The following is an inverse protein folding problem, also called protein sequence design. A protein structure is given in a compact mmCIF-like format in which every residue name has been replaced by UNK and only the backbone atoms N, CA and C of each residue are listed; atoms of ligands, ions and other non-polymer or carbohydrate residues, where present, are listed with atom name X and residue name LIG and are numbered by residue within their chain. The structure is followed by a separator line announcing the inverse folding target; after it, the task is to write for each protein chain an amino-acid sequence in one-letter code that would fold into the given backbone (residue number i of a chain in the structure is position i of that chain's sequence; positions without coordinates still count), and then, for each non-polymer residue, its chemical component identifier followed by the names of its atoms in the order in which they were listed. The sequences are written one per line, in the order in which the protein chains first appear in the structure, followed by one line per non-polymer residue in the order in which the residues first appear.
data_IF_898800445057
#
_entry.id   IF_898800445057
#
_cell.length_a   1.000
_cell.length_b   1.000
_cell.length_c   1.000
_cell.angle_alpha   90.00
_cell.angle_beta   90.00
_cell.angle_gamma   90.00
#
_symmetry.space_group_name_H-M   'P 1'
#
loop_
_entity.id
_entity.type
_entity.pdbx_description
1 polymer ?
#
# COMPACT_ATOMS: atom_id res chain seq x y z
N UNK A 1 -36.77 2.85 7.18
CA UNK A 1 -36.31 2.69 8.96
C UNK A 1 -34.74 2.85 8.89
N UNK A 2 -34.20 3.90 9.90
CA UNK A 2 -33.05 4.12 9.99
C UNK A 2 -32.63 2.97 10.75
N UNK A 3 -31.73 1.78 10.51
CA UNK A 3 -31.11 1.51 11.39
C UNK A 3 -29.72 2.26 12.55
N UNK A 4 -30.28 2.50 13.63
CA UNK A 4 -29.67 3.34 14.27
C UNK A 4 -28.34 2.15 14.70
N UNK A 5 -26.95 2.30 14.13
CA UNK A 5 -26.18 1.70 14.69
C UNK A 5 -25.62 2.61 16.15
N UNK A 6 -25.71 1.34 16.80
CA UNK A 6 -25.21 1.54 18.13
C UNK A 6 -23.73 1.93 18.27
N UNK A 7 -23.34 2.45 19.69
CA UNK A 7 -22.28 3.02 19.67
C UNK A 7 -20.56 1.63 19.73
N UNK A 8 -19.33 2.19 19.85
CA UNK A 8 -18.43 0.80 19.52
C UNK A 8 -18.57 0.31 20.61
N UNK A 9 -19.17 0.21 21.62
CA UNK A 9 -19.60 -1.13 22.76
C UNK A 9 -20.39 -1.62 22.61
N UNK A 10 -21.61 -1.18 21.87
CA UNK A 10 -22.61 -2.03 21.38
C UNK A 10 -22.09 -2.60 20.01
N UNK A 11 -21.30 -2.56 19.49
CA UNK A 11 -20.95 -4.16 18.58
C UNK A 11 -19.69 -4.25 19.13
N UNK A 12 -18.77 -4.16 19.74
CA UNK A 12 -17.88 -4.72 20.82
C UNK A 12 -19.22 -6.22 22.14
N UNK A 13 -20.19 -5.62 22.15
CA UNK A 13 -20.89 -6.52 22.91
C UNK A 13 -21.60 -7.32 22.00
N UNK A 14 -22.28 -7.39 20.51
CA UNK A 14 -22.49 -8.10 19.66
C UNK A 14 -21.71 -9.32 19.09
N UNK A 15 -20.22 -9.10 19.37
CA UNK A 15 -19.46 -10.03 19.28
C UNK A 15 -19.77 -11.01 20.31
N UNK A 16 -20.54 -11.97 20.40
CA UNK A 16 -20.24 -12.69 22.05
C UNK A 16 -18.88 -13.49 21.41
N UNK A 17 -18.19 -13.85 22.56
CA UNK A 17 -17.32 -14.44 22.89
C UNK A 17 -17.77 -16.18 21.86
N UNK A 18 -16.58 -16.25 20.81
CA UNK A 18 -16.80 -17.84 20.27
C UNK A 18 -15.83 -17.93 21.59
N UNK A 19 -16.03 -19.57 22.42
CA UNK A 19 -14.64 -19.74 22.44
C UNK A 19 -13.23 -19.96 21.76
N UNK A 20 -13.03 -18.85 22.19
CA UNK A 20 -11.40 -18.62 22.28
C UNK A 20 -10.21 -19.51 23.11
N UNK A 21 -11.43 -19.85 24.39
CA UNK A 21 -10.35 -20.27 25.46
C UNK A 21 -9.65 -21.70 25.29
N UNK A 22 -9.74 -22.03 23.54
CA UNK A 22 -8.80 -23.54 23.23
C UNK A 22 -7.39 -23.37 22.74
N UNK A 23 -7.52 -21.75 22.52
CA UNK A 23 -6.03 -21.69 22.33
C UNK A 23 -4.97 -20.93 23.05
N UNK A 24 -5.55 -20.49 24.62
CA UNK A 24 -4.38 -19.64 24.77
C UNK A 24 -4.10 -20.72 26.73
N UNK A 25 -4.64 -21.64 27.36
CA UNK A 25 -4.58 -22.23 27.90
C UNK A 25 -2.89 -22.94 28.50
N UNK A 26 -1.96 -21.75 27.78
CA UNK A 26 -0.28 -22.55 27.88
C UNK A 26 0.07 -21.60 29.08
N UNK A 27 -0.20 -21.43 30.35
CA UNK A 27 0.18 -20.36 30.83
C UNK A 27 1.75 -20.49 31.31
N UNK A 28 2.43 -19.57 30.57
CA UNK A 28 4.04 -19.43 30.74
C UNK A 28 4.66 -19.06 31.94
N UNK A 29 4.86 -20.18 32.85
CA UNK A 29 5.45 -19.65 34.09
C UNK A 29 7.11 -20.34 34.31
N UNK A 30 8.29 -19.50 34.09
CA UNK A 30 9.10 -20.42 34.19
C UNK A 30 10.89 -19.37 33.25
N UNK A 31 11.69 -19.11 33.84
CA UNK A 31 12.85 -19.08 32.39
C UNK A 31 12.57 -20.01 31.21
N UNK A 32 12.13 -19.64 30.24
CA UNK A 32 12.26 -20.66 29.04
C UNK A 32 13.51 -19.99 28.59
N UNK A 33 14.33 -21.49 27.73
CA UNK A 33 15.54 -21.05 26.47
C UNK A 33 14.76 -19.99 24.91
N UNK A 34 15.18 -19.30 24.90
CA UNK A 34 14.98 -18.23 23.26
C UNK A 34 14.22 -19.38 22.56
N UNK A 35 14.71 -20.56 22.40
CA UNK A 35 14.28 -21.80 21.49
C UNK A 35 12.51 -22.42 22.14
N UNK A 36 12.61 -22.25 23.02
CA UNK A 36 11.15 -22.96 23.72
C UNK A 36 10.40 -22.17 23.58
N UNK A 37 10.43 -20.62 23.46
CA UNK A 37 9.45 -19.76 23.15
C UNK A 37 9.03 -19.24 21.55
N UNK A 38 10.33 -19.64 20.76
CA UNK A 38 10.15 -19.58 19.44
C UNK A 38 9.09 -20.96 18.60
N UNK A 39 9.42 -22.15 19.99
CA UNK A 39 8.13 -23.53 19.44
C UNK A 39 7.17 -23.33 19.82
N UNK A 40 6.26 -22.43 20.95
CA UNK A 40 5.64 -22.36 21.44
C UNK A 40 4.60 -21.48 20.49
N UNK A 41 5.48 -20.27 19.96
CA UNK A 41 4.96 -19.36 19.30
C UNK A 41 4.54 -20.35 17.84
N UNK A 42 5.61 -20.97 17.19
CA UNK A 42 4.81 -21.60 15.82
C UNK A 42 4.08 -22.63 16.05
N UNK A 43 3.82 -23.78 17.15
CA UNK A 43 2.89 -24.56 17.69
C UNK A 43 2.00 -24.00 17.36
N UNK A 44 1.54 -22.58 17.78
CA UNK A 44 -0.12 -21.83 17.64
C UNK A 44 -0.15 -21.45 16.22
N UNK A 45 0.86 -21.33 15.36
CA UNK A 45 0.75 -20.94 13.93
C UNK A 45 0.40 -23.09 13.18
N UNK A 46 1.28 -23.69 13.83
CA UNK A 46 0.71 -25.11 12.84
C UNK A 46 -0.81 -25.72 13.25
N UNK A 47 -0.86 -25.31 14.93
CA UNK A 47 -2.48 -25.36 15.11
C UNK A 47 -3.15 -24.78 14.08
N UNK A 48 -3.17 -23.76 14.33
CA UNK A 48 -3.76 -22.92 13.11
C UNK A 48 -4.28 -23.13 11.82
N UNK A 49 -2.54 -24.15 11.64
CA UNK A 49 -2.42 -24.39 9.55
C UNK A 49 -3.22 -25.90 10.06
N UNK A 50 -3.19 -26.41 11.18
CA UNK A 50 -4.10 -27.90 10.97
C UNK A 50 -5.58 -27.75 10.81
N UNK A 51 -6.10 -26.67 11.27
CA UNK A 51 -7.14 -26.10 11.52
C UNK A 51 -8.23 -25.74 9.74
N UNK A 52 -7.07 -24.72 9.60
CA UNK A 52 -7.26 -24.25 8.34
C UNK A 52 -6.07 -24.21 7.22
N UNK A 53 -6.25 -25.40 6.71
CA UNK A 53 -5.03 -25.55 5.92
C UNK A 53 -4.53 -24.23 4.61
N UNK A 54 -3.42 -24.04 4.65
CA UNK A 54 -2.94 -23.04 3.48
C UNK A 54 -2.71 -23.97 2.04
N UNK A 55 -3.59 -23.29 1.68
CA UNK A 55 -3.29 -23.24 -0.43
C UNK A 55 -2.18 -22.90 -0.56
N UNK A 56 -1.03 -23.27 -1.27
CA UNK A 56 -0.37 -23.10 -2.58
C UNK A 56 -0.38 -22.97 -3.60
N UNK A 57 -0.94 -21.72 -4.14
CA UNK A 57 -0.93 -22.11 -5.47
C UNK A 57 -0.05 -21.87 -6.23
N UNK A 58 1.40 -21.38 -6.27
CA UNK A 58 2.14 -21.61 -6.98
C UNK A 58 3.30 -20.79 -6.33
N UNK A 59 4.82 -21.45 -5.96
CA UNK A 59 5.90 -21.09 -4.85
C UNK A 59 7.07 -20.63 -6.27
N UNK A 60 7.03 -21.14 -7.21
CA UNK A 60 8.17 -21.11 -8.58
C UNK A 60 7.76 -20.20 -9.68
N UNK A 61 6.98 -19.33 -9.70
CA UNK A 61 7.12 -17.94 -10.44
C UNK A 61 7.34 -16.79 -9.69
N UNK A 62 8.29 -16.10 -10.53
CA UNK A 62 8.30 -14.52 -10.38
C UNK A 62 7.28 -13.64 -10.76
N UNK A 63 6.30 -14.25 -11.65
CA UNK A 63 5.32 -13.48 -12.49
C UNK A 63 4.45 -13.76 -11.29
N UNK A 64 3.90 -13.71 -10.42
CA UNK A 64 2.46 -14.21 -9.85
C UNK A 64 1.86 -12.93 -9.84
N UNK A 65 0.64 -12.59 -9.54
CA UNK A 65 -0.25 -12.02 -9.73
C UNK A 65 -0.20 -10.80 -9.29
N UNK A 66 0.08 -10.96 -7.21
CA UNK A 66 -0.11 -10.07 -6.68
C UNK A 66 1.33 -9.38 -6.17
N UNK A 67 2.92 -9.60 -7.30
CA UNK A 67 3.75 -8.54 -7.66
C UNK A 67 3.43 -7.59 -8.38
N UNK A 68 3.26 -6.05 -7.98
CA UNK A 68 3.33 -4.50 -9.09
C UNK A 68 4.45 -5.12 -10.21
N UNK A 69 5.10 -5.68 -10.41
CA UNK A 69 5.95 -5.83 -11.54
C UNK A 69 5.13 -5.78 -12.76
N UNK A 70 4.47 -6.48 -12.61
CA UNK A 70 3.16 -6.96 -14.04
C UNK A 70 2.55 -5.65 -14.29
N UNK A 71 2.39 -4.79 -13.20
CA UNK A 71 1.03 -3.75 -13.44
C UNK A 71 1.78 -2.52 -14.57
N UNK A 72 3.26 -2.64 -14.86
CA UNK A 72 4.24 -2.05 -16.40
C UNK A 72 3.94 -2.47 -17.25
N UNK A 73 3.08 -3.87 -17.60
CA UNK A 73 2.87 -4.60 -18.97
C UNK A 73 1.21 -3.79 -19.14
N UNK A 74 0.25 -3.31 -18.53
CA UNK A 74 -0.89 -2.71 -18.22
C UNK A 74 -1.21 -1.22 -18.80
N UNK A 75 -1.58 -1.03 -19.85
CA UNK A 75 -1.91 0.44 -20.07
C UNK A 75 -2.70 1.26 -18.56
N UNK A 76 -2.45 2.52 -18.52
CA UNK A 76 -2.39 2.95 -17.48
C UNK A 76 -2.11 2.68 -16.31
N UNK A 77 -2.13 1.83 -16.00
CA UNK A 77 -1.46 0.68 -14.79
C UNK A 77 0.07 1.68 -14.74
N UNK A 78 1.02 1.38 -16.05
CA UNK A 78 2.09 1.64 -15.77
C UNK A 78 2.29 3.30 -15.60
N UNK A 79 1.29 4.44 -15.53
CA UNK A 79 2.21 5.61 -15.85
C UNK A 79 2.47 5.86 -14.71
N UNK A 80 2.81 5.30 -13.58
CA UNK A 80 3.56 5.39 -12.28
C UNK A 80 3.91 3.95 -11.20
N UNK A 81 5.01 4.19 -10.85
CA UNK A 81 5.90 2.63 -10.14
C UNK A 81 5.58 3.21 -8.91
N UNK A 82 5.03 2.26 -8.42
CA UNK A 82 4.73 2.11 -6.73
C UNK A 82 5.22 0.91 -6.86
N UNK A 83 5.94 0.66 -5.51
CA UNK A 83 6.07 -0.44 -4.55
C UNK A 83 5.60 -0.58 -3.88
N UNK A 84 5.23 -2.24 -3.53
CA UNK A 84 4.18 -2.79 -3.04
C UNK A 84 2.99 -2.50 -3.88
N UNK A 85 2.15 -3.87 -3.53
CA UNK A 85 1.00 -3.48 -4.30
C UNK A 85 1.21 -5.13 -5.02
N UNK A 86 -0.54 -5.48 -6.10
CA UNK A 86 -0.59 -6.31 -6.47
C UNK A 86 -1.17 -5.86 -8.15
N UNK A 87 -1.21 -6.75 -9.29
CA UNK A 87 -1.23 -6.59 -10.51
C UNK A 87 -2.77 -6.25 -10.76
N UNK A 88 -3.04 -5.87 -11.87
CA UNK A 88 -4.60 -5.52 -12.16
C UNK A 88 -4.99 -6.90 -12.90
N UNK A 89 -4.68 -7.71 -13.16
CA UNK A 89 -4.80 -9.33 -13.26
C UNK A 89 -5.13 -9.67 -12.30
N UNK A 90 -4.63 -9.98 -10.98
CA UNK A 90 -5.30 -10.30 -9.50
C UNK A 90 -6.57 -9.45 -9.33
N UNK A 91 -6.80 -8.67 -9.57
CA UNK A 91 -8.03 -7.76 -9.49
C UNK A 91 -9.19 -8.27 -10.01
N UNK A 92 -9.01 -8.64 -11.15
CA UNK A 92 -9.64 -9.30 -12.26
C UNK A 92 -10.23 -10.60 -12.03
N UNK A 93 -8.94 -11.27 -11.33
CA UNK A 93 -9.09 -12.70 -11.27
C UNK A 93 -10.36 -12.93 -10.09
N UNK A 94 -9.58 -11.96 -8.80
CA UNK A 94 -10.39 -11.94 -7.73
C UNK A 94 -12.41 -11.35 -7.81
N UNK A 95 -12.20 -10.44 -8.99
CA UNK A 95 -14.25 -10.04 -9.12
C UNK A 95 -14.60 -11.02 -9.41
N UNK A 96 -13.91 -11.52 -10.63
CA UNK A 96 -14.39 -12.70 -11.50
C UNK A 96 -14.50 -14.15 -10.97
N UNK A 97 -14.08 -14.49 -9.91
CA UNK A 97 -13.88 -15.18 -8.68
C UNK A 97 -15.40 -15.16 -8.03
N UNK A 98 -15.60 -14.02 -7.43
CA UNK A 98 -16.29 -14.00 -6.28
C UNK A 98 -17.98 -13.15 -6.53
N UNK A 99 -17.83 -12.54 -7.81
CA UNK A 99 -19.15 -11.89 -8.31
C UNK A 99 -19.55 -12.08 -9.90
N UNK A 100 -21.05 -11.87 -10.60
CA UNK A 100 -20.80 -12.16 -11.90
C UNK A 100 -22.09 -10.90 -12.39
N UNK A 101 -21.87 -10.10 -11.20
CA UNK A 101 -22.85 -8.80 -11.47
C UNK A 101 -21.81 -7.64 -11.40
N UNK A 102 -22.00 -6.88 -12.70
CA UNK A 102 -21.54 -5.19 -12.33
C UNK A 102 -22.33 -4.32 -11.72
N UNK A 103 -23.40 -4.80 -10.69
CA UNK A 103 -23.84 -3.97 -9.83
C UNK A 103 -23.52 -4.02 -8.98
N UNK A 104 -22.54 -4.92 -8.48
CA UNK A 104 -21.48 -5.51 -7.16
C UNK A 104 -20.92 -4.14 -7.09
N UNK A 105 -20.35 -3.64 -6.17
CA UNK A 105 -19.73 -2.42 -5.53
C UNK A 105 -17.90 -3.12 -5.02
N UNK A 106 -17.15 -2.46 -5.67
CA UNK A 106 -15.99 -2.52 -5.40
C UNK A 106 -15.18 -1.52 -4.51
N UNK A 107 -14.48 -2.59 -3.40
CA UNK A 107 -13.76 -1.03 -2.57
C UNK A 107 -12.46 -1.78 -1.88
N UNK A 108 -11.34 -0.72 -2.21
CA UNK A 108 -10.20 -0.67 -1.72
C UNK A 108 -9.45 0.45 -0.37
N UNK A 109 -9.25 -0.30 0.61
CA UNK A 109 -9.16 0.30 1.57
C UNK A 109 -7.93 1.22 2.15
N UNK A 110 -6.82 0.71 1.34
CA UNK A 110 -5.68 1.04 1.06
C UNK A 110 -5.08 1.10 -0.71
N UNK A 111 -6.13 1.98 -1.15
CA UNK A 111 -6.19 2.06 -2.51
C UNK A 111 -4.74 2.52 -3.39
N UNK A 112 -3.82 3.00 -2.64
CA UNK A 112 -2.54 2.93 -3.14
C UNK A 112 -3.01 4.26 -4.14
N UNK A 113 -1.83 3.67 -5.46
CA UNK A 113 -1.87 3.92 -6.57
C UNK A 113 -3.06 3.87 -7.62
N UNK A 114 -4.30 3.27 -7.08
CA UNK A 114 -5.92 2.81 -7.32
C UNK A 114 -5.85 2.03 -8.60
N UNK A 115 -4.83 0.64 -8.45
CA UNK A 115 -5.07 -0.52 -9.06
C UNK A 115 -6.01 -1.43 -8.66
N UNK A 116 -6.83 -1.54 -7.85
CA UNK A 116 -8.21 -2.06 -7.85
C UNK A 116 -9.15 -0.93 -8.31
N UNK A 117 -9.53 0.36 -8.30
CA UNK A 117 -10.39 1.09 -8.73
C UNK A 117 -10.45 1.27 -10.00
N UNK A 118 -8.85 1.14 -10.83
CA UNK A 118 -8.64 1.10 -12.04
C UNK A 118 -9.16 0.15 -13.07
N UNK A 119 -8.93 -1.16 -12.34
CA UNK A 119 -9.49 -1.80 -13.10
C UNK A 119 -11.03 -2.14 -12.77
N UNK A 120 -11.09 -1.85 -11.62
CA UNK A 120 -12.87 -1.83 -11.62
C UNK A 120 -13.80 -1.60 -12.48
N UNK A 121 -13.13 0.01 -12.75
CA UNK A 121 -14.06 1.27 -13.71
C UNK A 121 -13.52 0.77 -15.24
N UNK A 122 -12.56 -0.05 -15.37
CA UNK A 122 -12.39 -0.17 -16.91
C UNK A 122 -13.50 -1.61 -17.07
N UNK A 123 -13.67 -2.88 -16.05
CA UNK A 123 -14.77 -3.43 -15.93
C UNK A 123 -15.85 -3.01 -16.21
N UNK A 124 -16.28 -1.83 -15.63
CA UNK A 124 -17.34 -1.34 -15.44
C UNK A 124 -18.05 -1.50 -14.10
N UNK A 125 -17.63 -1.79 -12.85
CA UNK A 125 -17.87 -1.87 -11.53
C UNK A 125 -17.85 -0.41 -10.93
N UNK A 126 -18.74 -0.12 -9.83
CA UNK A 126 -19.01 0.95 -9.06
C UNK A 126 -17.62 0.72 -8.10
N UNK A 127 -16.65 1.71 -7.65
CA UNK A 127 -15.76 1.37 -7.20
C UNK A 127 -15.48 2.43 -6.19
N UNK A 128 -15.09 2.07 -5.46
CA UNK A 128 -14.36 3.23 -3.81
C UNK A 128 -12.77 2.80 -3.33
N UNK A 129 -12.25 3.57 -3.13
CA UNK A 129 -10.64 3.34 -2.54
C UNK A 129 -10.53 4.74 -1.13
N UNK A 130 -9.52 4.07 -0.16
CA UNK A 130 -9.50 5.42 0.68
C UNK A 130 -7.81 4.82 0.36
N UNK A 131 -7.23 6.27 0.88
CA UNK A 131 -5.65 6.30 0.88
C UNK A 131 -4.86 7.65 1.68
N UNK A 132 -4.60 7.41 2.79
CA UNK A 132 -3.62 8.68 3.53
C UNK A 132 -2.65 9.24 2.38
N UNK A 133 -2.29 8.86 1.70
CA UNK A 133 -0.70 9.28 0.74
C UNK A 133 -1.48 9.92 -0.15
N UNK A 134 -1.25 11.59 -0.25
CA UNK A 134 -1.99 12.54 -0.90
C UNK A 134 -1.24 11.97 -2.64
N UNK A 135 0.15 11.73 -2.71
CA UNK A 135 0.58 11.37 -3.97
C UNK A 135 -0.04 10.29 -4.52
N UNK A 136 -0.61 9.44 -4.06
CA UNK A 136 -0.94 7.95 -4.43
C UNK A 136 -2.65 8.23 -5.05
N UNK A 137 -3.35 9.04 -3.78
CA UNK A 137 -4.77 9.59 -4.28
C UNK A 137 -4.87 10.15 -5.57
N UNK A 138 -3.90 11.35 -5.94
CA UNK A 138 -3.24 12.28 -7.18
C UNK A 138 -2.97 10.77 -8.27
N UNK A 139 -2.42 10.93 -8.03
CA UNK A 139 -1.74 9.13 -9.24
C UNK A 139 -3.46 8.51 -9.85
N UNK A 140 -4.00 8.39 -8.75
CA UNK A 140 -5.20 7.42 -9.02
C UNK A 140 -6.40 7.94 -9.89
N UNK A 141 -6.79 10.01 -8.94
CA UNK A 141 -7.00 10.35 -9.62
C UNK A 141 -7.15 10.24 -11.20
N UNK A 142 -5.63 11.14 -11.49
CA UNK A 142 -5.24 11.06 -13.01
C UNK A 142 -5.66 9.81 -13.82
N UNK A 143 -5.16 8.78 -13.20
CA UNK A 143 -5.46 7.40 -13.74
C UNK A 143 -6.30 7.11 -14.55
N UNK A 144 -7.51 7.07 -13.47
CA UNK A 144 -9.13 6.71 -13.46
C UNK A 144 -10.05 8.26 -14.24
N UNK A 145 -9.51 9.07 -14.54
CA UNK A 145 -10.23 10.09 -15.14
C UNK A 145 -10.44 9.59 -16.37
N UNK A 146 -11.51 10.27 -17.54
CA UNK A 146 -12.00 10.35 -18.97
C UNK A 146 -11.07 11.01 -19.47
N UNK A 147 -10.92 10.67 -20.24
CA UNK A 147 -10.14 11.51 -21.38
C UNK A 147 -10.67 11.52 -22.97
N UNK A 148 -10.95 13.01 -23.49
CA UNK A 148 -12.08 12.79 -24.51
C UNK A 148 -10.49 12.98 -26.02
N UNK A 149 -11.06 12.64 -27.37
CA UNK A 149 -10.25 13.24 -28.42
C UNK A 149 -9.53 14.30 -28.12
N UNK A 150 -10.40 15.31 -27.90
CA UNK A 150 -10.09 17.09 -27.77
C UNK A 150 -9.05 17.12 -26.76
N UNK A 151 -8.87 16.17 -25.40
CA UNK A 151 -8.08 16.07 -24.24
C UNK A 151 -6.74 15.72 -24.97
N UNK A 152 -6.83 14.56 -25.59
CA UNK A 152 -5.55 13.89 -26.28
C UNK A 152 -4.96 14.88 -27.23
N UNK A 153 -5.71 15.58 -28.02
CA UNK A 153 -5.36 16.90 -29.06
C UNK A 153 -4.33 17.45 -28.37
N UNK A 154 -5.45 17.94 -27.56
CA UNK A 154 -4.45 19.48 -26.56
C UNK A 154 -3.25 18.92 -25.92
N UNK A 155 -3.01 17.77 -25.19
CA UNK A 155 -2.21 17.05 -25.12
C UNK A 155 -0.85 17.31 -25.79
N UNK A 156 -0.95 16.74 -26.87
CA UNK A 156 0.54 17.00 -28.04
C UNK A 156 0.77 18.42 -28.44
N UNK A 157 -0.79 19.22 -28.64
CA UNK A 157 -0.10 20.50 -28.80
C UNK A 157 0.56 21.09 -27.96
N UNK A 158 0.01 20.74 -26.38
CA UNK A 158 1.12 21.69 -25.19
C UNK A 158 2.21 20.85 -25.23
N UNK A 159 2.14 19.67 -25.29
CA UNK A 159 3.79 19.23 -25.69
C UNK A 159 4.55 20.05 -26.56
N UNK A 160 4.52 20.27 -27.70
CA UNK A 160 4.94 20.71 -28.52
C UNK A 160 4.96 22.21 -28.08
N UNK A 161 4.57 23.28 -27.53
CA UNK A 161 4.35 24.46 -26.83
C UNK A 161 6.16 24.23 -25.66
N UNK A 162 5.73 23.39 -24.96
CA UNK A 162 6.86 23.24 -24.03
C UNK A 162 8.35 22.92 -24.57
N UNK A 163 7.97 22.02 -25.58
CA UNK A 163 9.56 21.61 -26.35
C UNK A 163 10.26 23.46 -26.92
N UNK A 164 9.15 24.07 -27.13
CA UNK A 164 9.83 25.64 -28.20
C UNK A 164 9.86 26.59 -27.00
N UNK A 165 9.52 26.36 -25.78
CA UNK A 165 9.76 26.92 -24.73
C UNK A 165 10.66 27.66 -24.51
N UNK A 166 11.08 28.91 -24.01
CA UNK A 166 12.29 29.46 -23.31
C UNK A 166 11.73 29.65 -22.20
N UNK A 167 12.44 28.55 -20.72
CA UNK A 167 11.89 28.56 -19.68
C UNK A 167 12.64 29.23 -18.50
N UNK A 168 12.43 30.92 -19.10
CA UNK A 168 13.40 32.10 -18.69
C UNK A 168 12.83 32.18 -16.94
N UNK A 169 12.04 31.40 -15.98
CA UNK A 169 11.35 32.24 -15.11
C UNK A 169 12.27 31.72 -13.95
N UNK A 170 12.52 32.82 -13.01
CA UNK A 170 13.07 32.07 -11.51
C UNK A 170 12.24 31.40 -10.43
N UNK A 171 12.35 30.15 -10.51
CA UNK A 171 11.89 29.46 -9.53
C UNK A 171 12.42 29.21 -7.82
N UNK A 172 11.35 29.10 -7.25
CA UNK A 172 11.78 28.72 -5.51
C UNK A 172 12.40 27.29 -5.42
N UNK A 173 13.42 26.91 -4.67
CA UNK A 173 13.50 25.54 -4.38
C UNK A 173 12.44 24.89 -3.49
N UNK A 174 11.96 23.76 -3.16
CA UNK A 174 10.80 23.26 -1.85
C UNK A 174 11.98 23.52 -0.73
N UNK A 175 11.18 23.88 0.15
CA UNK A 175 11.88 23.67 1.57
C UNK A 175 12.99 22.65 2.15
N UNK A 176 12.87 21.87 1.46
CA UNK A 176 13.68 20.53 2.42
C UNK A 176 15.04 20.51 1.51
N UNK A 177 15.87 21.16 2.08
CA UNK A 177 17.45 20.49 1.87
C UNK A 177 18.10 19.15 1.37
N UNK A 178 17.38 18.18 2.21
CA UNK A 178 17.22 16.83 2.01
C UNK A 178 17.00 16.43 0.64
N UNK A 179 15.94 16.82 0.29
CA UNK A 179 15.59 16.49 -1.20
C UNK A 179 16.15 17.43 -2.48
N UNK A 180 16.32 18.61 -2.10
CA UNK A 180 16.84 19.39 -2.80
C UNK A 180 18.42 18.99 -3.31
N UNK A 181 18.94 18.41 -2.25
CA UNK A 181 20.40 18.03 -2.46
C UNK A 181 20.58 16.47 -3.39
N UNK A 182 19.39 16.27 -3.31
CA UNK A 182 19.20 14.90 -4.29
C UNK A 182 19.58 15.13 -5.96
N UNK A 183 19.25 16.29 -6.43
CA UNK A 183 19.89 16.99 -7.55
C UNK A 183 21.24 17.80 -7.59
N UNK A 184 21.23 17.92 -8.80
CA UNK A 184 22.56 18.98 -9.49
C UNK A 184 22.20 20.38 -9.60
N UNK A 185 22.46 21.20 -8.88
CA UNK A 185 21.70 22.84 -9.42
C UNK A 185 21.18 22.61 -10.35
N UNK A 186 21.69 22.62 -11.92
CA UNK A 186 21.21 22.60 -13.13
C UNK A 186 19.83 21.71 -12.96
N UNK A 187 20.13 20.35 -12.57
CA UNK A 187 18.98 19.66 -12.66
C UNK A 187 17.69 20.26 -12.25
N UNK A 188 18.14 20.87 -10.94
CA UNK A 188 17.01 21.30 -9.79
C UNK A 188 16.51 22.60 -10.49
N UNK A 189 16.83 23.34 -10.94
CA UNK A 189 16.46 24.90 -11.66
C UNK A 189 15.61 24.52 -12.80
N UNK A 190 16.17 23.27 -13.43
CA UNK A 190 15.28 22.89 -14.62
C UNK A 190 13.98 22.03 -14.45
N UNK A 191 13.84 21.34 -13.23
CA UNK A 191 12.66 20.88 -13.01
C UNK A 191 11.79 22.07 -12.24
N UNK A 192 11.95 22.96 -11.67
CA UNK A 192 11.22 24.04 -10.98
C UNK A 192 10.88 24.63 -12.25
N UNK A 193 11.69 25.12 -13.05
CA UNK A 193 11.44 25.54 -13.86
C UNK A 193 9.68 25.09 -15.11
N UNK A 194 10.00 23.97 -14.95
CA UNK A 194 8.74 23.02 -15.64
C UNK A 194 7.91 23.04 -15.13
N UNK A 195 8.08 23.06 -13.87
CA UNK A 195 6.96 23.00 -12.38
C UNK A 195 5.90 23.91 -12.92
N UNK A 196 6.48 25.29 -12.29
CA UNK A 196 5.92 26.94 -12.65
C UNK A 196 5.41 26.98 -14.15
N UNK A 197 5.92 26.25 -15.19
CA UNK A 197 5.25 26.15 -16.59
C UNK A 197 4.23 25.40 -16.57
N UNK A 198 3.98 24.21 -16.14
CA UNK A 198 3.03 22.93 -15.33
C UNK A 198 2.12 23.97 -15.09
N UNK A 199 2.03 24.28 -13.97
CA UNK A 199 1.81 25.15 -12.93
C UNK A 199 0.36 26.43 -13.94
N UNK A 200 0.87 26.78 -14.54
CA UNK A 200 0.15 28.08 -15.26
C UNK A 200 -0.43 27.71 -16.64
N UNK A 201 -0.51 26.10 -16.76
CA UNK A 201 -1.76 25.57 -17.72
C UNK A 201 -3.27 25.57 -17.48
N UNK A 202 -3.86 26.27 -18.24
CA UNK A 202 -5.12 26.53 -18.17
C UNK A 202 -6.51 25.04 -17.63
N UNK A 203 -5.80 24.14 -18.56
CA UNK A 203 -6.72 22.85 -17.92
C UNK A 203 -6.00 21.92 -17.30
N UNK A 204 -7.12 21.79 -15.80
CA UNK A 204 -6.69 20.70 -14.99
C UNK A 204 -6.11 19.64 -15.27
N UNK A 205 -6.98 18.68 -16.33
CA UNK A 205 -6.28 17.53 -17.07
C UNK A 205 -5.76 18.01 -17.92
N UNK A 206 -5.34 18.72 -18.36
CA UNK A 206 -3.64 18.32 -18.90
C UNK A 206 -2.73 18.87 -17.86
N UNK A 207 -2.64 19.54 -16.81
CA UNK A 207 -1.72 20.11 -15.88
C UNK A 207 -2.08 18.23 -15.25
N UNK A 208 -2.56 18.02 -14.59
CA UNK A 208 -2.52 17.02 -14.15
C UNK A 208 -1.70 15.42 -14.68
N UNK A 209 -1.70 15.36 -16.06
CA UNK A 209 -1.04 14.69 -17.09
C UNK A 209 0.87 14.95 -17.23
N UNK A 210 0.54 16.00 -17.31
CA UNK A 210 2.14 16.76 -17.22
C UNK A 210 3.16 16.38 -15.66
N UNK A 211 2.06 16.76 -14.70
CA UNK A 211 2.71 16.70 -13.49
C UNK A 211 2.82 15.15 -13.30
N UNK A 212 2.11 14.36 -13.35
CA UNK A 212 2.55 12.92 -13.17
C UNK A 212 3.64 12.72 -14.46
N UNK A 213 3.79 13.23 -14.94
CA UNK A 213 4.87 12.80 -16.39
C UNK A 213 6.14 13.73 -15.74
N UNK A 214 6.16 14.70 -14.96
CA UNK A 214 7.09 15.14 -14.40
C UNK A 214 7.82 14.31 -12.70
N UNK A 215 7.09 13.80 -12.18
CA UNK A 215 7.25 13.18 -11.00
C UNK A 215 7.20 11.71 -11.02
N UNK A 216 6.99 11.36 -12.46
CA UNK A 216 7.70 9.69 -12.86
C UNK A 216 8.80 9.43 -13.03
N UNK A 217 9.82 10.64 -13.82
CA UNK A 217 10.75 10.85 -14.25
C UNK A 217 11.93 11.09 -13.00
N UNK A 218 11.23 12.09 -11.75
CA UNK A 218 12.20 12.37 -10.64
C UNK A 218 13.68 11.45 -10.12
N UNK A 219 13.11 10.39 -10.31
CA UNK A 219 13.82 9.32 -9.75
C UNK A 219 15.04 9.10 -10.95
N UNK A 220 14.75 9.22 -12.03
CA UNK A 220 16.07 9.29 -13.29
C UNK A 220 16.60 10.45 -13.22
N UNK A 221 16.54 11.11 -12.94
CA UNK A 221 17.01 12.78 -13.02
C UNK A 221 17.89 12.90 -11.76
N UNK A 222 17.13 12.47 -10.47
CA UNK A 222 17.87 12.19 -8.96
C UNK A 222 19.32 11.97 -8.92
N UNK A 223 20.05 12.12 -8.48
CA UNK A 223 21.55 11.11 -8.25
C UNK A 223 21.00 10.02 -6.87
N UNK A 224 20.07 9.96 -6.42
CA UNK A 224 19.45 8.88 -5.76
C UNK A 224 18.51 8.14 -6.49
N UNK A 225 17.98 6.61 -5.95
CA UNK A 225 17.46 6.02 -6.02
C UNK A 225 16.26 5.16 -5.01
N UNK A 226 14.88 4.93 -5.19
CA UNK A 226 14.75 4.16 -4.61
C UNK A 226 15.21 2.71 -4.48
N UNK A 227 15.81 2.31 -3.00
CA UNK A 227 16.11 1.00 -2.68
C UNK A 227 15.80 0.24 -1.44
N UNK A 228 14.79 -0.70 -1.29
CA UNK A 228 14.61 -1.49 0.09
C UNK A 228 13.52 -0.32 0.50
N UNK A 229 13.77 -0.27 1.84
CA UNK A 229 12.24 0.96 2.30
C UNK A 229 13.55 2.34 2.81
N UNK A 230 14.44 2.64 2.06
CA UNK A 230 14.35 3.62 1.94
C UNK A 230 14.74 4.28 0.24
N UNK A 231 16.27 5.09 0.16
CA UNK A 231 16.93 6.08 -0.56
C UNK A 231 18.10 5.80 -0.65
N UNK A 232 19.13 5.24 -1.81
CA UNK A 232 20.00 5.30 -1.68
C UNK A 232 20.95 6.33 -2.73
N UNK A 233 21.78 6.73 -2.78
CA UNK A 233 22.86 7.29 -3.97
C UNK A 233 23.22 6.27 -5.19
N UNK A 234 23.19 6.33 -6.69
CA UNK A 234 23.63 5.82 -7.31
C UNK A 234 24.73 5.40 -7.35
N UNK A 235 25.80 4.70 -7.68
CA UNK A 235 27.16 4.63 -8.05
C UNK A 235 27.71 5.03 -9.04
N UNK A 236 26.78 4.91 -10.19
CA UNK A 236 27.06 5.96 -11.53
C UNK A 236 26.45 6.82 -11.79
N UNK A 237 26.99 7.97 -11.53
CA UNK A 237 25.85 8.99 -12.26
C UNK A 237 26.85 9.46 -13.82
N UNK A 238 26.27 8.47 -14.75
CA UNK A 238 26.89 8.47 -15.96
C UNK A 238 26.18 9.76 -17.21
N UNK A 239 24.70 10.16 -16.29
CA UNK A 239 23.83 10.68 -17.02
C UNK A 239 23.33 12.42 -16.41
N UNK A 240 24.56 13.60 -17.63
CA UNK A 240 24.04 14.72 -17.48
C UNK A 240 23.11 15.32 -17.91
N UNK A 241 21.63 15.30 -17.65
CA UNK A 241 20.71 15.61 -17.64
C UNK A 241 20.45 17.50 -18.14
N UNK A 242 20.23 17.87 -19.51
CA UNK A 242 19.80 19.31 -19.90
C UNK A 242 18.48 19.69 -19.40
N UNK A 243 18.22 20.87 -19.63
CA UNK A 243 16.86 20.76 -19.93
C UNK A 243 15.57 20.33 -20.66
N UNK A 244 16.64 20.73 -22.23
CA UNK A 244 16.03 20.04 -23.27
C UNK A 244 16.02 18.15 -23.02
N UNK A 245 16.72 17.48 -22.30
CA UNK A 245 16.99 16.17 -22.01
C UNK A 245 15.23 15.77 -21.53
N UNK A 246 15.30 16.49 -19.98
CA UNK A 246 14.45 16.48 -19.13
C UNK A 246 12.69 16.78 -19.86
N UNK A 247 12.90 17.51 -21.24
CA UNK A 247 11.24 18.07 -22.00
C UNK A 247 11.52 16.67 -22.85
N UNK A 248 12.52 15.82 -23.34
CA UNK A 248 12.91 14.67 -24.50
C UNK A 248 11.84 13.55 -22.91
N UNK A 249 12.47 13.56 -22.22
CA UNK A 249 11.89 12.29 -21.32
C UNK A 249 10.60 12.48 -20.44
N UNK A 250 9.82 14.00 -20.19
CA UNK A 250 8.14 14.24 -20.45
C UNK A 250 7.68 13.84 -21.53
N UNK A 251 7.95 14.03 -22.94
CA UNK A 251 7.40 13.70 -23.83
C UNK A 251 7.41 12.26 -24.07
N UNK A 252 8.31 11.27 -23.98
CA UNK A 252 7.94 10.24 -23.84
C UNK A 252 7.11 9.76 -22.57
N UNK A 253 6.48 9.84 -21.71
CA UNK A 253 5.76 9.68 -21.12
C UNK A 253 4.39 10.10 -21.45
N UNK A 254 4.25 11.31 -21.89
CA UNK A 254 2.62 11.97 -23.03
C UNK A 254 2.49 11.17 -23.75
N UNK A 255 3.45 10.33 -24.78
CA UNK A 255 3.32 9.43 -25.97
C UNK A 255 2.80 8.16 -25.27
N UNK A 256 3.15 7.63 -24.02
CA UNK A 256 3.01 6.50 -23.50
C UNK A 256 1.51 6.50 -22.88
N UNK A 257 1.30 8.04 -22.13
CA UNK A 257 -0.25 8.11 -21.68
C UNK A 257 -1.21 8.46 -22.35
N UNK A 258 -0.77 8.86 -23.81
CA UNK A 258 -1.66 9.14 -25.29
C UNK A 258 -1.88 7.70 -25.59
N UNK A 259 -1.15 6.88 -25.66
CA UNK A 259 -1.45 5.52 -26.25
C UNK A 259 -2.36 4.88 -25.70
N UNK A 260 -2.24 4.87 -23.87
CA UNK A 260 -2.75 4.07 -22.88
C UNK A 260 -4.18 5.03 -22.99
N UNK A 261 -4.34 6.03 -23.37
CA UNK A 261 -5.95 6.78 -23.14
C UNK A 261 -6.70 6.20 -24.57
N UNK A 262 -5.95 6.29 -25.49
CA UNK A 262 -6.56 6.06 -26.84
C UNK A 262 -6.85 4.35 -26.67
N UNK A 263 -6.05 3.43 -25.92
CA UNK A 263 -6.27 2.16 -26.23
C UNK A 263 -7.25 1.60 -24.81
N UNK A 264 -7.60 2.58 -23.86
CA UNK A 264 -8.43 2.36 -22.84
C UNK A 264 -9.54 3.00 -22.59
N UNK A 265 -10.63 2.14 -22.43
CA UNK A 265 -11.95 3.26 -21.28
C UNK A 265 -12.40 3.09 -20.39
N UNK A 266 -12.72 4.24 -19.55
CA UNK A 266 -13.23 4.30 -18.16
C UNK A 266 -14.79 4.12 -18.15
N UNK A 267 -15.25 3.12 -17.94
CA UNK A 267 -16.85 2.88 -18.06
C UNK A 267 -17.16 3.64 -17.16
N UNK A 268 -16.94 3.58 -15.20
CA UNK A 268 -17.61 4.02 -14.34
C UNK A 268 -16.01 5.02 -13.60
N UNK A 269 -16.60 6.07 -13.41
CA UNK A 269 -15.95 6.70 -12.30
C UNK A 269 -15.78 6.50 -10.87
N UNK A 270 -14.28 5.71 -10.68
CA UNK A 270 -14.57 5.66 -8.78
C UNK A 270 -14.32 6.77 -7.65
N UNK A 271 -14.51 6.70 -6.79
CA UNK A 271 -14.80 7.70 -5.87
C UNK A 271 -13.89 7.15 -5.08
N UNK A 272 -12.71 7.92 -5.15
CA UNK A 272 -11.53 7.80 -4.34
C UNK A 272 -11.11 9.16 -2.75
N UNK A 273 -10.90 8.77 -1.89
CA UNK A 273 -11.03 9.19 -0.58
C UNK A 273 -9.45 9.34 -0.30
N UNK A 274 -9.53 10.84 0.27
CA UNK A 274 -8.49 11.02 0.95
C UNK A 274 -7.96 11.15 2.16
N UNK A 275 -8.28 9.61 3.07
CA UNK A 275 -8.70 9.53 4.80
C UNK A 275 -7.52 7.97 5.03
N UNK A 276 -7.45 8.12 6.43
CA UNK A 276 -6.81 7.01 6.96
C UNK A 276 -7.61 6.09 7.25
N UNK A 277 -7.36 4.75 6.90
CA UNK A 277 -8.34 3.11 6.90
C UNK A 277 -8.84 3.11 8.25
N UNK A 278 -7.76 3.69 9.20
CA UNK A 278 -8.43 3.03 10.96
C UNK A 278 -9.33 4.26 11.17
N UNK A 279 -9.46 5.35 10.86
CA UNK A 279 -10.57 6.20 10.95
C UNK A 279 -12.04 6.24 10.82
N UNK A 280 -13.28 6.44 11.12
CA UNK A 280 -14.48 6.30 10.62
C UNK A 280 -14.99 6.78 9.40
N UNK A 281 -15.30 5.76 8.69
CA UNK A 281 -15.66 6.59 7.24
C UNK A 281 -17.04 5.84 6.59
N UNK A 282 -17.57 6.26 5.95
CA UNK A 282 -18.89 5.90 5.31
C UNK A 282 -18.69 5.93 3.61
N UNK A 283 -19.05 4.93 3.07
CA UNK A 283 -19.15 4.68 1.92
C UNK A 283 -20.06 4.97 1.28
N UNK A 284 -20.41 5.70 -0.21
CA UNK A 284 -21.71 6.26 -0.53
C UNK A 284 -22.73 4.63 -0.64
N UNK A 285 -22.36 3.51 -1.02
CA UNK A 285 -22.82 2.60 -1.19
C UNK A 285 -21.86 1.18 -0.49
N UNK A 286 -22.46 0.25 0.23
CA UNK A 286 -21.88 -0.67 0.66
C UNK A 286 -21.14 -1.12 -0.10
N UNK A 287 -19.91 -1.91 -0.18
CA UNK A 287 -19.46 -2.81 -0.71
C UNK A 287 -19.42 -3.86 -0.65
N UNK A 288 -19.72 -5.17 -1.71
CA UNK A 288 -19.89 -6.51 -1.75
C UNK A 288 -18.59 -7.30 -2.10
N UNK A 289 -17.77 -6.60 -3.07
CA UNK A 289 -16.15 -6.84 -2.88
C UNK A 289 -14.98 -5.90 -2.22
N UNK A 290 -14.03 -6.61 -1.37
CA UNK A 290 -13.12 -6.08 -0.90
C UNK A 290 -11.49 -6.59 -1.45
N UNK A 291 -10.95 -5.62 -1.80
CA UNK A 291 -9.20 -6.25 -2.59
C UNK A 291 -8.54 -5.12 -2.05
N UNK A 292 -7.84 -5.63 -1.54
CA UNK A 292 -6.50 -4.83 -0.34
C UNK A 292 -5.39 -5.20 -0.10
N UNK A 293 -4.48 -4.27 -0.30
CA UNK A 293 -2.78 -4.87 0.48
C UNK A 293 -2.61 -3.58 1.21
N UNK A 294 -2.64 -3.70 2.48
CA UNK A 294 -2.21 -2.81 3.55
C UNK A 294 -0.65 -2.47 3.67
N UNK A 295 -0.30 -1.19 3.96
CA UNK A 295 1.22 -1.65 4.38
C UNK A 295 1.94 -3.21 5.37
N UNK A 296 2.58 -3.68 4.91
CA UNK A 296 3.16 -4.45 5.34
C UNK A 296 4.05 -4.66 6.60
N UNK A 297 4.23 -5.39 7.74
CA UNK A 297 4.84 -5.39 9.22
C UNK A 297 6.04 -5.64 8.76
N UNK A 298 7.30 -4.90 7.44
CA UNK A 298 8.53 -5.09 7.79
C UNK A 298 9.20 -4.08 7.29
N UNK A 299 8.69 -2.54 7.84
CA UNK A 299 9.12 -1.61 8.60
C UNK A 299 9.32 -0.82 6.96
N UNK A 300 8.80 -0.64 6.27
CA UNK A 300 8.57 0.27 4.97
C UNK A 300 7.60 1.59 5.49
N UNK A 301 8.39 2.74 4.85
CA UNK A 301 7.88 4.35 5.37
C UNK A 301 7.73 4.56 3.81
N UNK A 302 6.78 4.95 3.62
CA UNK A 302 6.02 5.47 2.30
C UNK A 302 6.34 7.24 2.07
N UNK A 303 6.48 7.94 3.32
CA UNK A 303 6.99 9.38 3.36
C UNK A 303 8.67 9.29 3.23
N UNK A 304 9.26 8.37 3.25
CA UNK A 304 10.83 8.19 3.06
C UNK A 304 10.98 7.92 1.97
N UNK A 305 10.69 6.80 1.35
CA UNK A 305 10.69 6.12 -0.15
C UNK A 305 10.27 7.13 -1.03
N UNK A 306 9.00 7.56 -0.80
CA UNK A 306 8.40 8.77 -2.18
C UNK A 306 8.40 10.11 -1.40
N UNK A 307 9.72 10.19 -0.41
CA UNK A 307 9.83 11.72 -0.18
C UNK A 307 9.99 12.87 -1.41
N UNK A 308 10.80 12.60 -2.72
CA UNK A 308 11.47 13.47 -3.41
C UNK A 308 10.01 14.11 -4.14
N UNK A 309 8.87 12.89 -4.43
CA UNK A 309 7.77 13.19 -5.47
C UNK A 309 6.59 13.63 -4.17
N UNK A 310 6.77 13.78 -3.43
CA UNK A 310 5.40 14.11 -2.05
C UNK A 310 6.19 15.38 -2.30
N UNK A 311 7.20 15.69 -1.99
CA UNK A 311 7.92 17.27 -1.78
C UNK A 311 7.62 18.50 -3.28
N UNK A 312 8.51 17.82 -4.18
CA UNK A 312 7.89 18.10 -5.67
C UNK A 312 6.90 18.12 -6.09
N UNK A 313 5.66 17.22 -5.94
CA UNK A 313 4.31 17.09 -5.93
C UNK A 313 3.41 18.31 -4.88
N UNK A 314 4.17 18.77 -4.02
CA UNK A 314 3.30 20.08 -3.20
C UNK A 314 2.08 19.72 -2.28
N UNK A 315 2.67 17.98 -2.12
CA UNK A 315 2.11 17.37 -1.03
C UNK A 315 2.17 18.09 0.48
N UNK A 316 3.75 18.08 0.43
CA UNK A 316 4.45 18.75 1.42
C UNK A 316 4.95 19.51 1.08
N UNK A 317 4.40 20.37 2.13
CA UNK A 317 4.62 22.09 2.68
C UNK A 317 6.24 22.81 3.30
N UNK A 318 5.99 21.71 4.44
CA UNK A 318 6.50 21.58 5.48
C UNK A 318 6.95 20.24 6.12
N UNK A 319 7.81 20.32 7.15
CA UNK A 319 8.24 18.99 8.09
C UNK A 319 6.98 18.50 8.68
N UNK A 320 6.02 19.33 8.94
CA UNK A 320 4.90 19.20 9.90
C UNK A 320 4.14 18.13 9.24
N UNK A 321 3.88 18.37 7.50
CA UNK A 321 2.84 17.40 6.80
C UNK A 321 3.44 16.22 7.00
N UNK A 322 4.91 15.81 6.69
CA UNK A 322 5.48 14.93 7.11
C UNK A 322 5.22 14.31 7.80
N UNK A 323 5.35 14.86 9.47
CA UNK A 323 4.81 14.28 10.40
C UNK A 323 3.22 13.88 10.66
N UNK A 324 2.43 14.70 10.09
CA UNK A 324 1.33 14.27 10.45
C UNK A 324 0.49 13.11 9.38
N UNK A 325 1.44 13.10 8.20
CA UNK A 325 1.43 11.66 7.29
C UNK A 325 1.84 10.45 8.16
N UNK A 326 2.46 10.70 8.92
CA UNK A 326 3.03 9.25 9.16
C UNK A 326 2.42 8.75 10.59
N UNK A 327 1.57 10.04 11.47
CA UNK A 327 1.28 10.01 12.50
C UNK A 327 -0.10 9.32 12.12
N UNK A 328 -1.07 9.85 10.76
CA UNK A 328 -2.01 9.16 9.90
C UNK A 328 -2.15 7.77 9.29
N UNK A 329 -0.90 7.11 9.07
CA UNK A 329 -0.66 6.02 8.84
C UNK A 329 -0.55 5.30 9.53
N UNK A 330 -0.60 3.46 8.84
CA UNK A 330 -0.31 2.55 9.79
C UNK A 330 0.89 2.22 10.65
N UNK A 331 0.64 1.63 11.68
CA UNK A 331 2.31 1.60 12.53
C UNK A 331 2.93 0.44 11.63
N UNK A 332 3.64 0.86 10.40
CA UNK A 332 4.58 -0.60 9.83
C UNK A 332 5.81 -0.37 9.74
N UNK A 333 6.33 1.16 10.70
CA UNK A 333 7.82 1.26 10.37
C UNK A 333 8.47 1.92 11.59
N UNK A 334 9.43 1.96 11.91
CA UNK A 334 9.97 2.35 12.98
C UNK A 334 10.41 4.03 12.99
N UNK A 335 10.43 4.29 11.87
CA UNK A 335 10.98 5.98 11.62
C UNK A 335 10.15 7.29 13.01
N UNK A 336 9.32 6.87 13.34
CA UNK A 336 8.27 7.61 14.44
C UNK A 336 8.16 6.94 15.78
N UNK A 337 7.93 7.77 16.35
CA UNK A 337 7.47 7.33 17.56
C UNK A 337 5.73 6.82 18.17
N UNK A 338 5.76 5.79 17.83
CA UNK A 338 4.10 5.43 17.94
C UNK A 338 3.85 5.29 19.32
N UNK A 339 2.36 6.03 19.50
CA UNK A 339 1.70 5.49 20.60
C UNK A 339 0.76 4.41 20.65
N UNK A 340 0.16 3.95 21.59
CA UNK A 340 -0.93 2.69 21.63
C UNK A 340 -1.74 3.73 21.12
N UNK A 341 -2.70 3.03 19.95
CA UNK A 341 -3.78 3.64 19.66
C UNK A 341 -5.00 3.04 19.65
N UNK A 342 -5.07 2.01 19.80
CA UNK A 342 -5.96 1.05 19.04
C UNK A 342 -6.28 -0.28 20.08
N UNK A 343 -5.75 -0.11 21.36
CA UNK A 343 -5.48 -1.52 22.63
C UNK A 343 -6.19 -2.39 22.18
N UNK A 344 -7.56 -2.14 22.44
CA UNK A 344 -8.79 -3.38 21.97
C UNK A 344 -8.75 -4.33 20.51
N UNK A 345 -7.90 -4.14 19.34
CA UNK A 345 -7.81 -4.37 18.43
C UNK A 345 -6.70 -5.01 18.12
N UNK A 346 -5.40 -5.60 18.84
CA UNK A 346 -4.64 -5.91 18.65
C UNK A 346 -4.64 -7.41 18.73
N UNK A 347 -3.82 -8.23 18.53
CA UNK A 347 -3.87 -10.05 18.78
C UNK A 347 -3.15 -10.46 20.02
N UNK A 348 -3.59 -10.82 20.69
CA UNK A 348 -2.92 -11.48 22.30
C UNK A 348 -1.50 -12.24 21.88
N UNK A 349 -1.15 -13.05 21.24
CA UNK A 349 -0.30 -13.71 20.42
C UNK A 349 1.12 -12.65 20.47
N UNK A 350 0.81 -11.48 19.70
CA UNK A 350 1.52 -10.37 19.59
C UNK A 350 1.95 -9.77 20.64
N UNK A 351 0.71 -9.45 21.52
CA UNK A 351 1.12 -8.49 22.76
C UNK A 351 1.73 -9.01 23.97
N UNK A 352 1.53 -10.63 24.24
CA UNK A 352 1.83 -11.29 25.06
C UNK A 352 3.02 -12.28 24.72
N UNK A 353 3.25 -12.55 23.64
CA UNK A 353 4.23 -13.64 23.70
C UNK A 353 5.27 -13.02 22.60
N UNK A 354 4.83 -12.45 21.37
CA UNK A 354 5.96 -12.40 20.31
C UNK A 354 6.75 -10.84 20.42
N UNK A 355 5.62 -9.76 21.32
CA UNK A 355 6.41 -8.81 21.49
C UNK A 355 7.70 -8.70 22.73
N UNK A 356 7.38 -9.49 23.66
CA UNK A 356 7.95 -10.02 24.51
C UNK A 356 9.44 -11.00 24.63
N UNK A 357 9.11 -11.82 23.64
CA UNK A 357 10.18 -12.63 22.80
C UNK A 357 11.10 -11.62 21.79
N UNK A 358 10.79 -10.73 21.23
CA UNK A 358 11.46 -9.80 20.02
C UNK A 358 12.24 -8.72 21.59
N UNK A 359 11.39 -8.45 22.57
CA UNK A 359 11.85 -7.19 23.71
C UNK A 359 13.81 -7.78 23.93
N UNK A 360 13.79 -9.01 24.43
CA UNK A 360 14.90 -9.85 24.18
C UNK A 360 16.23 -10.09 23.54
N UNK A 361 15.96 -9.86 22.09
CA UNK A 361 16.31 -10.12 21.19
C UNK A 361 17.62 -8.65 20.99
N UNK A 362 18.51 -9.05 20.09
CA UNK A 362 19.15 -7.79 19.76
C UNK A 362 18.82 -7.37 18.41
N UNK A 363 18.30 -6.75 18.35
CA UNK A 363 17.40 -6.01 16.98
C UNK A 363 17.99 -5.42 16.34
N UNK A 364 17.74 -4.85 15.18
CA UNK A 364 18.49 -3.84 14.61
C UNK A 364 17.85 -2.14 14.82
N UNK A 365 16.48 -2.45 15.57
CA UNK A 365 16.26 -1.25 16.56
C UNK A 365 14.89 -1.75 17.23
N UNK A 366 15.09 -1.00 18.45
CA UNK A 366 14.41 -1.77 19.86
C UNK A 366 13.00 -1.22 19.59
N UNK A 367 12.64 -0.60 18.85
CA UNK A 367 11.12 0.17 18.20
C UNK A 367 10.34 -1.39 17.80
N UNK A 368 11.29 -2.08 17.56
CA UNK A 368 10.14 -3.49 16.16
C UNK A 368 9.11 -4.04 16.97
N UNK A 369 9.31 -4.52 18.32
CA UNK A 369 7.97 -5.20 19.31
C UNK A 369 7.22 -4.05 19.19
N UNK A 370 7.32 -3.05 19.68
CA UNK A 370 5.85 -1.95 19.54
C UNK A 370 5.28 -1.85 18.66
N UNK A 371 6.08 -1.39 17.37
CA UNK A 371 5.81 -1.51 15.98
C UNK A 371 5.02 -2.40 15.49
N UNK A 372 5.39 -3.74 16.16
CA UNK A 372 3.84 -5.32 15.90
C UNK A 372 3.00 -4.69 16.20
N UNK A 373 2.78 -4.38 18.13
CA UNK A 373 1.75 -4.46 18.44
C UNK A 373 0.88 -3.58 17.71
N UNK A 374 2.05 -2.39 17.51
CA UNK A 374 0.52 -1.21 16.99
C UNK A 374 0.26 -1.33 15.56
N UNK A 375 0.95 -2.06 14.86
CA UNK A 375 0.58 -2.88 13.36
C UNK A 375 -0.82 -3.46 13.92
N UNK A 376 -0.53 -4.59 14.48
CA UNK A 376 -1.89 -5.86 14.77
C UNK A 376 -3.14 -4.67 15.41
N UNK A 377 -3.05 -3.72 16.06
CA UNK A 377 -3.79 -2.71 16.58
C UNK A 377 -4.34 -2.15 15.91
N UNK A 378 -3.38 -1.41 14.46
CA UNK A 378 -4.05 -0.46 13.36
C UNK A 378 -5.10 -1.72 11.91
N UNK A 379 -4.86 -2.50 12.44
CA UNK A 379 -5.10 -3.66 11.15
C UNK A 379 -6.73 -3.93 11.77
N UNK A 380 -6.49 -4.26 13.00
CA UNK A 380 -7.90 -4.75 13.59
C UNK A 380 -8.33 -3.46 13.95
N UNK A 381 -8.84 -2.34 13.86
CA UNK A 381 -9.58 -1.10 13.88
C UNK A 381 -9.62 -1.19 12.08
N UNK A 382 -8.95 -1.49 11.27
CA UNK A 382 -9.24 -1.06 10.62
C UNK A 382 -10.21 -2.36 9.72
N UNK A 383 -10.31 -3.34 10.12
CA UNK A 383 -10.78 -4.40 9.98
C UNK A 383 -12.57 -3.77 10.37
N UNK A 384 -12.61 -3.57 11.87
CA UNK A 384 -13.93 -3.13 12.46
C UNK A 384 -14.23 -1.59 11.49
N UNK A 385 -13.43 -0.61 11.54
CA UNK A 385 -14.39 0.29 10.31
C UNK A 385 -14.80 0.20 8.80
N UNK A 386 -14.33 -1.19 8.81
CA UNK A 386 -15.10 -1.83 7.32
C UNK A 386 -16.14 -2.23 7.47
N UNK A 387 -16.80 -2.75 8.87
CA UNK A 387 -17.86 -3.76 8.53
C UNK A 387 -19.01 -3.03 8.28
N UNK A 388 -19.39 -1.52 8.83
CA UNK A 388 -20.34 -0.89 8.60
C UNK A 388 -20.67 -0.31 7.24
N UNK A 389 -19.56 -0.36 6.54
CA UNK A 389 -19.79 -0.67 5.13
C UNK A 389 -19.52 -1.67 4.03
N UNK A 390 -19.65 -2.85 4.60
CA UNK A 390 -20.24 -4.06 4.09
C UNK A 390 -21.50 -4.62 3.48
N UNK A 391 -21.90 -4.80 2.74
CA UNK A 391 -23.17 -6.05 2.15
C UNK A 391 -22.90 -7.28 2.77
N UNK A 392 -24.15 -8.00 3.46
CA UNK A 392 -24.01 -9.13 3.63
C UNK A 392 -23.27 -10.47 2.74
N UNK A 393 -22.50 -11.16 3.15
CA UNK A 393 -21.89 -12.18 2.37
C UNK A 393 -20.80 -11.33 0.95
N UNK A 394 -20.34 -10.16 1.77
CA UNK A 394 -19.09 -9.56 0.90
C UNK A 394 -17.91 -10.22 0.94
N UNK A 395 -17.50 -10.68 -0.40
CA UNK A 395 -16.14 -10.84 -0.49
C UNK A 395 -14.67 -10.13 -0.37
N UNK A 396 -14.20 -10.36 0.66
CA UNK A 396 -12.80 -9.77 1.42
C UNK A 396 -11.82 -10.34 0.90
N UNK A 397 -10.87 -10.16 0.16
CA UNK A 397 -9.18 -10.60 -0.13
C UNK A 397 -8.62 -9.38 0.52
N UNK A 398 -7.15 -9.92 1.44
CA UNK A 398 -6.29 -9.45 2.04
C UNK A 398 -5.30 -9.43 1.73
N UNK A 399 -4.30 -9.17 0.37
CA UNK A 399 -3.09 -9.29 0.19
C UNK A 399 -1.98 -8.84 1.82
N UNK A 400 -1.37 -9.77 1.72
CA UNK A 400 -0.38 -9.37 2.77
C UNK A 400 1.20 -10.59 2.60
N UNK A 401 2.24 -10.08 3.31
CA UNK A 401 3.70 -9.98 3.57
C UNK A 401 3.71 -10.86 4.82
N UNK A 402 4.63 -11.49 5.06
CA UNK A 402 5.00 -11.94 6.51
C UNK A 402 6.21 -11.95 6.85
N UNK A 403 6.71 -11.44 7.74
CA UNK A 403 8.22 -10.86 8.01
C UNK A 403 8.89 -11.45 9.31
N UNK A 404 10.04 -11.01 9.56
CA UNK A 404 10.83 -12.43 9.96
C UNK A 404 11.67 -11.02 10.96
N UNK A 405 11.96 -11.20 12.22
CA UNK A 405 12.17 -10.32 13.13
C UNK A 405 13.20 -11.36 14.53
N UNK A 406 14.51 -11.35 14.82
CA UNK A 406 15.32 -11.91 15.82
C UNK A 406 15.00 -13.32 15.39
N UNK A 407 15.10 -13.66 14.05
CA UNK A 407 15.00 -15.40 14.27
C UNK A 407 13.68 -16.21 13.74
N UNK A 408 12.69 -14.95 14.50
CA UNK A 408 11.21 -15.07 14.52
C UNK A 408 10.27 -14.87 13.33
N UNK A 409 9.47 -15.83 12.81
CA UNK A 409 8.83 -15.39 11.89
C UNK A 409 7.85 -14.87 12.22
N UNK A 410 7.31 -13.68 11.53
CA UNK A 410 5.77 -13.18 12.16
C UNK A 410 4.38 -13.23 10.78
N UNK A 411 4.05 -14.67 11.14
CA UNK A 411 2.85 -15.09 10.55
C UNK A 411 2.07 -14.26 10.03
N UNK A 412 1.70 -13.02 9.44
CA UNK A 412 0.88 -12.07 9.39
C UNK A 412 -0.10 -12.40 8.98
N UNK A 413 -0.49 -13.15 8.10
CA UNK A 413 -1.50 -13.73 6.97
C UNK A 413 -2.41 -15.01 8.03
N UNK A 414 -1.58 -15.22 9.34
CA UNK A 414 -2.43 -16.05 10.15
C UNK A 414 -3.02 -15.67 10.95
N UNK A 415 -2.10 -14.48 11.65
CA UNK A 415 -2.76 -13.74 12.67
C UNK A 415 -3.92 -12.39 12.53
N UNK A 416 -3.56 -12.23 10.79
CA UNK A 416 -4.87 -11.09 10.32
C UNK A 416 -5.89 -11.58 10.67
N UNK A 417 -5.72 -13.00 10.21
CA UNK A 417 -6.97 -13.79 9.72
C UNK A 417 -7.71 -14.45 11.38
N UNK A 418 -6.82 -14.39 12.36
CA UNK A 418 -7.42 -14.73 13.59
C UNK A 418 -8.34 -13.63 14.18
N UNK A 419 -7.06 -12.15 14.16
CA UNK A 419 -8.18 -11.02 14.47
C UNK A 419 -9.87 -10.79 13.52
N UNK A 420 -9.44 -11.45 12.29
CA UNK A 420 -10.89 -10.76 11.64
C UNK A 420 -11.36 -11.91 11.97
N UNK A 421 -11.34 -13.16 11.87
CA UNK A 421 -12.62 -14.24 12.52
C UNK A 421 -13.30 -13.76 13.89
N UNK A 422 -12.14 -12.88 14.66
CA UNK A 422 -12.67 -12.27 16.51
C UNK A 422 -13.50 -11.60 15.98
N UNK A 423 -13.37 -10.86 14.61
CA UNK A 423 -14.52 -9.65 14.72
C UNK A 423 -16.09 -9.95 14.05
N UNK A 424 -16.23 -11.25 13.68
CA UNK A 424 -17.26 -12.38 13.13
C UNK A 424 -16.93 -12.39 11.60
N UNK A 425 -15.96 -12.28 10.94
CA UNK A 425 -15.58 -12.68 9.86
C UNK A 425 -15.45 -14.07 9.39
N UNK A 426 -16.56 -14.75 8.47
CA UNK A 426 -16.00 -16.10 8.29
C UNK A 426 -14.54 -16.43 7.28
N UNK A 427 -13.72 -17.03 7.90
CA UNK A 427 -12.14 -17.43 7.29
C UNK A 427 -12.60 -18.60 5.83
N UNK A 428 -12.59 -17.90 4.51
CA UNK A 428 -12.68 -19.05 3.49
C UNK A 428 -11.94 -19.53 3.02
N UNK A 429 -10.50 -18.77 3.44
CA UNK A 429 -9.39 -19.74 2.95
C UNK A 429 -7.69 -18.54 3.21
N UNK A 430 -6.97 -19.04 3.15
CA UNK A 430 -5.05 -18.24 3.02
C UNK A 430 -4.85 -19.08 1.78
N UNK A 431 -4.46 -18.46 0.92
CA UNK A 431 -3.83 -18.58 -0.26
C UNK A 431 -2.30 -17.98 -0.49
N UNK A 432 -0.82 -18.95 -0.25
CA UNK A 432 0.22 -18.38 -0.53
C UNK A 432 0.36 -18.68 -1.93
N UNK A 433 1.20 -17.58 -2.52
CA UNK A 433 1.11 -16.96 -3.49
C UNK A 433 2.63 -17.23 -4.08
N UNK A 434 3.56 -16.90 -3.41
CA UNK A 434 4.96 -16.70 -3.30
C UNK A 434 5.81 -16.58 -1.92
N UNK A 435 6.92 -16.99 -2.38
CA UNK A 435 8.18 -17.24 -1.21
C UNK A 435 8.56 -15.59 -1.39
N UNK A 436 8.66 -15.26 0.16
CA UNK A 436 9.59 -13.47 0.28
C UNK A 436 10.75 -13.86 0.31
N UNK A 437 11.55 -13.25 -0.28
CA UNK A 437 13.12 -12.95 0.44
C UNK A 437 13.52 -11.92 1.47
N UNK A 438 13.85 -12.72 2.53
CA UNK A 438 14.50 -11.59 4.01
C UNK A 438 15.80 -10.91 3.36
N UNK A 439 16.06 -10.00 4.06
CA UNK A 439 17.74 -9.76 4.17
C UNK A 439 18.45 -10.61 4.67
N UNK A 440 19.60 -10.89 3.92
CA UNK A 440 21.01 -12.03 4.26
C UNK A 440 21.38 -12.26 5.40
N UNK A 441 21.01 -11.47 6.40
CA UNK A 441 20.99 -12.00 7.70
C UNK A 441 20.00 -12.11 8.29
N UNK A 442 19.08 -11.81 8.52
CA UNK A 442 17.58 -12.36 9.06
C UNK A 442 17.62 -13.76 8.34
N UNK A 443 18.11 -14.48 7.28
CA UNK A 443 18.06 -15.38 6.66
C UNK A 443 19.02 -16.84 7.25
N UNK A 444 20.03 -16.11 7.10
CA UNK A 444 20.50 -16.41 8.50
C UNK A 444 20.19 -16.85 9.98
N UNK A 445 19.49 -16.73 10.41
CA UNK A 445 18.72 -16.54 12.07
C UNK A 445 17.84 -17.40 11.78
N UNK A 446 17.02 -17.36 10.85
CA UNK A 446 15.43 -18.51 10.76
C UNK A 446 16.31 -19.77 10.36
N UNK A 447 15.16 -20.50 11.01
CA UNK A 447 15.50 -22.05 11.08
C UNK A 447 14.87 -22.40 10.02
N UNK A 448 15.52 -23.17 9.22
CA UNK A 448 15.06 -24.10 7.58
C UNK A 448 13.92 -24.30 7.49
N UNK A 449 13.28 -25.17 8.90
CA UNK A 449 11.85 -25.54 8.55
C UNK A 449 10.74 -24.33 9.24
N UNK A 450 10.98 -23.06 9.64
CA UNK A 450 10.46 -22.54 9.77
C UNK A 450 10.10 -21.09 8.30
N UNK A 451 11.13 -21.10 7.82
CA UNK A 451 11.13 -20.75 6.08
C UNK A 451 9.83 -20.59 5.48
N UNK A 452 8.84 -21.72 5.87
CA UNK A 452 7.69 -21.66 5.06
C UNK A 452 6.79 -20.69 5.62
N UNK A 453 6.96 -20.12 6.92
CA UNK A 453 6.07 -18.94 6.69
C UNK A 453 6.63 -17.55 6.27
N UNK A 454 7.81 -17.50 5.46
CA UNK A 454 8.36 -16.50 4.38
C UNK A 454 7.26 -16.27 3.25
N UNK A 455 6.40 -15.89 3.41
CA UNK A 455 5.17 -16.00 2.32
C UNK A 455 4.72 -14.89 2.04
N UNK A 456 3.98 -14.33 0.68
CA UNK A 456 2.98 -13.28 0.47
C UNK A 456 1.83 -13.74 0.41
N UNK A 457 0.48 -13.73 0.94
CA UNK A 457 -0.34 -14.48 1.04
C UNK A 457 -1.78 -13.78 0.39
N UNK A 458 -3.05 -14.24 0.06
CA UNK A 458 -4.52 -13.81 0.23
C UNK A 458 -5.09 -14.21 0.93
N UNK A 459 -5.41 -13.81 2.14
CA UNK A 459 -6.35 -14.12 3.18
C UNK A 459 -7.32 -13.85 2.43
N UNK A 460 -8.35 -14.68 2.68
CA UNK A 460 -9.76 -14.52 1.94
C UNK A 460 -11.23 -14.97 3.05
N UNK A 461 -11.92 -13.95 3.53
CA UNK A 461 -13.09 -13.60 4.07
C UNK A 461 -14.42 -13.52 3.92
N UNK A 462 -15.42 -13.80 4.34
CA UNK A 462 -16.54 -13.30 4.24
C UNK A 462 -17.25 -12.49 5.64
N UNK A 463 -17.92 -11.28 5.06
CA UNK A 463 -18.72 -11.24 6.01
C UNK A 463 -19.82 -11.60 5.98
N UNK A 464 -20.28 -12.25 6.96
CA UNK A 464 -22.11 -12.79 7.80
C UNK A 464 -23.31 -12.01 7.06
#
# INVERSE_FOLDING_TARGET
MKAEYKTENDLLNLVEEPQLDLFLENKFVGSTSNQEEIDSIIACYQEFETKYPIKVINRKQFNTPVNFKQAKLFPRHRWYTYKEGFSPQFVEDFINRFTNSTKDVVFDPFGGIGTTVLQSSMLGYQSFSNDINPLSNYVALVKTDSYTKKDIIELKLTFEILIQSELKLKAKAPINETVTSYFTSEILDSILKIQIWISALKSNKIKNIFSIALLTILETLSTHKKDGNGVKKKKNLNNIYSITNIKELIGKQIDLFTADIESTSIKIKPVIQHQSSFEEYTLKQKADIVITSPPYANCFDYSKVYLVELWFGGFFKNIIDQKLFRQSSITSHVHYKWEKRHGNFGHELINNQIALYLSKQNLWDKKIPSMLVGYFSDMGKVLFEMIPNLNSNSKIGIVVGNSVYGGLPIATDILMAQIAMKMGFELIGIESYRTLTSSSQQLKIIRENDKKYLRESLIILKWK
#
